data_IF_844208062751
#
_entry.id   IF_844208062751
#
_cell.length_a   1.000
_cell.length_b   1.000
_cell.length_c   1.000
_cell.angle_alpha   90.00
_cell.angle_beta   90.00
_cell.angle_gamma   90.00
#
_symmetry.space_group_name_H-M   'P 1'
#
loop_
_entity.id
_entity.type
_entity.pdbx_description
1 polymer ?
#
# COMPACT_ATOMS: atom_id res chain seq x y z
N UNK A 1 -30.82 -2.80 7.43
CA UNK A 1 -29.31 -2.74 7.21
C UNK A 1 -29.01 -1.00 6.97
N UNK A 2 -27.77 -0.47 7.75
CA UNK A 2 -27.18 0.56 7.65
C UNK A 2 -26.53 0.49 5.96
N UNK A 3 -27.29 1.86 5.44
CA UNK A 3 -26.17 1.71 4.36
C UNK A 3 -24.78 2.14 4.38
N UNK A 4 -24.04 1.67 3.19
CA UNK A 4 -22.36 2.17 3.76
C UNK A 4 -22.27 3.97 3.04
N UNK A 5 -21.59 4.22 4.22
CA UNK A 5 -21.55 5.78 4.15
C UNK A 5 -19.64 6.03 3.15
N UNK A 6 -19.60 7.25 2.24
CA UNK A 6 -18.34 7.61 1.76
C UNK A 6 -18.11 9.27 2.11
N UNK A 7 -17.20 9.31 2.48
CA UNK A 7 -16.12 10.76 2.95
C UNK A 7 -15.35 11.22 2.34
N UNK A 8 -15.41 11.96 1.02
CA UNK A 8 -14.52 12.12 0.14
C UNK A 8 -13.93 13.45 0.72
N UNK A 9 -12.44 13.18 0.67
CA UNK A 9 -11.22 13.74 1.07
C UNK A 9 -10.35 14.32 -0.31
N UNK A 10 -10.41 13.61 -1.09
CA UNK A 10 -9.41 13.74 -1.94
C UNK A 10 -10.34 14.21 -3.32
N UNK A 11 -10.49 15.31 -4.33
CA UNK A 11 -11.17 15.03 -5.21
C UNK A 11 -9.97 14.44 -6.75
N UNK A 12 -10.84 14.41 -7.71
CA UNK A 12 -10.18 14.20 -8.93
C UNK A 12 -8.98 15.23 -9.52
N UNK A 13 -9.68 16.79 -9.00
CA UNK A 13 -8.46 17.69 -9.20
C UNK A 13 -7.46 18.11 -8.21
N UNK A 14 -7.88 17.64 -6.97
CA UNK A 14 -6.69 17.17 -6.16
C UNK A 14 -5.85 16.48 -6.23
N UNK A 15 -6.31 15.13 -6.80
CA UNK A 15 -5.51 13.69 -7.47
C UNK A 15 -4.63 14.53 -8.39
N UNK A 16 -4.69 15.36 -9.57
CA UNK A 16 -4.56 16.10 -10.68
C UNK A 16 -3.33 16.69 -10.30
N UNK A 17 -3.88 17.69 -9.29
CA UNK A 17 -2.57 18.85 -8.64
C UNK A 17 -1.62 18.13 -8.06
N UNK A 18 -2.01 16.89 -7.49
CA UNK A 18 -0.78 16.23 -6.67
C UNK A 18 0.61 15.43 -7.68
N UNK A 19 -0.38 14.85 -8.76
CA UNK A 19 0.61 14.22 -9.87
C UNK A 19 1.26 14.92 -10.56
N UNK A 20 0.66 16.63 -10.75
CA UNK A 20 1.43 17.02 -11.02
C UNK A 20 2.76 18.05 -10.66
N UNK A 21 2.78 17.70 -9.12
CA UNK A 21 3.25 18.21 -8.53
C UNK A 21 4.95 17.03 -8.21
N UNK A 22 4.37 15.70 -8.21
CA UNK A 22 4.82 14.57 -8.04
C UNK A 22 5.54 14.44 -9.43
N UNK A 23 5.19 14.15 -10.56
CA UNK A 23 5.71 14.16 -12.10
C UNK A 23 6.85 15.76 -11.71
N UNK A 24 6.37 16.86 -11.68
CA UNK A 24 7.36 17.82 -11.90
C UNK A 24 8.46 17.62 -11.19
N UNK A 25 8.40 17.03 -9.96
CA UNK A 25 9.59 17.27 -8.93
C UNK A 25 10.33 15.80 -9.34
N UNK A 26 9.71 14.62 -9.51
CA UNK A 26 10.68 13.30 -9.67
C UNK A 26 10.90 12.98 -11.65
N UNK A 27 10.79 14.08 -12.84
CA UNK A 27 11.14 13.62 -13.63
C UNK A 27 12.30 14.67 -13.88
N UNK A 28 12.13 15.81 -12.93
CA UNK A 28 13.54 16.65 -13.24
C UNK A 28 14.25 16.36 -12.39
N UNK A 29 14.02 14.92 -11.45
CA UNK A 29 15.46 15.18 -10.72
C UNK A 29 16.24 13.99 -11.48
N UNK A 30 17.73 13.97 -10.23
CA UNK A 30 18.49 12.92 -10.81
C UNK A 30 19.09 12.38 -9.83
N UNK A 31 18.91 10.87 -9.90
CA UNK A 31 18.23 9.82 -10.26
C UNK A 31 16.73 11.02 -11.16
N UNK A 32 15.68 10.09 -11.63
CA UNK A 32 14.56 10.69 -11.92
C UNK A 32 13.70 9.34 -11.07
N UNK A 33 12.73 10.06 -10.71
CA UNK A 33 11.66 9.51 -9.92
C UNK A 33 10.24 9.36 -9.94
N UNK A 34 9.22 8.38 -9.21
CA UNK A 34 7.88 8.70 -9.82
C UNK A 34 7.50 7.88 -8.65
N UNK A 35 6.43 8.79 -7.79
CA UNK A 35 5.73 7.63 -6.51
C UNK A 35 4.50 6.56 -7.01
N UNK A 36 4.90 5.40 -6.43
CA UNK A 36 4.33 4.05 -7.18
C UNK A 36 2.71 4.04 -6.21
N UNK A 37 1.97 5.36 -5.78
CA UNK A 37 0.95 5.91 -5.67
C UNK A 37 0.28 5.52 -7.07
N UNK A 38 0.66 6.60 -8.30
CA UNK A 38 0.18 6.66 -9.65
C UNK A 38 0.59 5.01 -10.39
N UNK A 39 0.44 3.82 -9.56
CA UNK A 39 0.27 3.45 -10.31
C UNK A 39 -1.26 2.59 -10.40
N UNK A 40 -1.93 3.08 -9.23
CA UNK A 40 -3.44 2.83 -9.03
C UNK A 40 -4.25 3.67 -9.85
N UNK A 41 -4.31 3.35 -10.54
CA UNK A 41 -5.41 3.86 -11.56
C UNK A 41 -6.09 2.69 -11.74
N UNK A 42 -7.23 2.74 -12.26
CA UNK A 42 -8.17 1.60 -12.85
C UNK A 42 -7.87 0.18 -13.36
N UNK A 43 -6.52 0.67 -14.34
CA UNK A 43 -6.12 -0.47 -15.02
C UNK A 43 -5.26 -1.34 -14.37
N UNK A 44 -3.85 -0.18 -13.36
CA UNK A 44 -3.15 -0.71 -12.17
C UNK A 44 -3.37 -1.33 -11.08
N UNK A 45 -5.06 -0.75 -10.62
CA UNK A 45 -5.23 -1.76 -9.61
C UNK A 45 -5.72 -3.15 -10.38
N UNK A 46 -6.39 -3.54 -11.14
CA UNK A 46 -6.37 -4.52 -12.17
C UNK A 46 -5.34 -5.25 -12.10
N UNK A 47 -4.34 -4.90 -12.94
CA UNK A 47 -2.92 -4.97 -12.96
C UNK A 47 -2.34 -5.68 -12.02
N UNK A 48 -2.18 -4.80 -10.34
CA UNK A 48 -2.06 -5.26 -9.37
C UNK A 48 -2.84 -6.81 -8.87
N UNK A 49 -4.00 -6.69 -8.96
CA UNK A 49 -5.15 -7.91 -8.91
C UNK A 49 -4.89 -8.96 -9.41
N UNK A 50 -4.11 -8.71 -10.88
CA UNK A 50 -3.62 -9.92 -11.47
C UNK A 50 -2.25 -10.48 -10.56
N UNK A 51 -1.37 -9.44 -10.51
CA UNK A 51 -0.11 -9.93 -9.76
C UNK A 51 -0.18 -10.51 -8.26
N UNK A 52 -1.33 -10.26 -7.70
CA UNK A 52 -1.52 -10.89 -6.50
C UNK A 52 -1.86 -12.35 -6.16
N UNK A 53 -1.95 -12.88 -8.14
CA UNK A 53 -2.46 -14.31 -8.18
C UNK A 53 -1.14 -14.91 -8.75
N UNK A 54 0.20 -14.08 -9.07
CA UNK A 54 1.18 -14.68 -9.78
C UNK A 54 1.76 -15.89 -9.05
N UNK A 55 2.26 -16.85 -9.86
CA UNK A 55 3.10 -17.76 -8.32
C UNK A 55 4.26 -17.65 -8.32
N UNK A 56 4.61 -16.63 -8.28
CA UNK A 56 6.33 -16.10 -8.45
C UNK A 56 5.88 -14.81 -7.26
N UNK A 57 4.67 -13.86 -7.10
CA UNK A 57 4.02 -12.87 -5.79
C UNK A 57 3.46 -13.59 -4.97
N UNK A 58 4.35 -14.29 -3.95
CA UNK A 58 4.22 -14.83 -2.52
C UNK A 58 3.62 -14.34 -1.79
N UNK A 59 3.84 -12.93 -1.89
CA UNK A 59 3.34 -11.65 -0.15
C UNK A 59 1.92 -12.27 0.22
N UNK A 60 0.97 -11.88 -0.72
CA UNK A 60 -0.43 -11.61 -0.42
C UNK A 60 -1.16 -13.21 -0.27
N UNK A 61 -0.47 -14.02 -0.74
CA UNK A 61 -1.19 -15.46 -0.45
C UNK A 61 -0.28 -16.12 0.79
N UNK A 62 1.09 -15.51 1.42
CA UNK A 62 1.63 -15.69 2.73
C UNK A 62 1.03 -15.01 3.58
N UNK A 63 0.42 -13.75 3.47
CA UNK A 63 -0.12 -13.04 5.06
C UNK A 63 -0.94 -13.63 4.84
N UNK A 64 -2.49 -13.83 3.74
CA UNK A 64 -3.58 -14.84 4.07
C UNK A 64 -3.95 -15.42 4.43
N UNK A 65 -2.44 -16.83 4.25
CA UNK A 65 -2.24 -17.77 5.21
C UNK A 65 -1.90 -17.96 6.31
N UNK A 66 -1.15 -16.69 6.62
CA UNK A 66 -0.32 -16.20 8.22
C UNK A 66 -1.77 -15.74 8.56
N UNK A 67 -2.56 -14.63 8.48
CA UNK A 67 -3.51 -14.27 9.01
C UNK A 67 -4.48 -15.16 9.37
N UNK A 68 -5.19 -15.74 8.52
CA UNK A 68 -6.28 -17.36 8.70
C UNK A 68 -5.65 -18.12 10.21
N UNK A 69 -4.34 -18.23 10.09
CA UNK A 69 -3.71 -19.12 11.43
C UNK A 69 -3.98 -18.57 12.58
N UNK A 70 -4.14 -16.41 12.28
CA UNK A 70 -3.61 -15.91 13.49
C UNK A 70 -4.59 -15.12 13.84
N UNK A 71 -5.91 -14.47 13.08
CA UNK A 71 -7.11 -13.86 13.03
C UNK A 71 -7.53 -13.95 14.42
N UNK A 72 -8.09 -15.32 15.18
CA UNK A 72 -9.18 -15.20 16.31
C UNK A 72 -8.00 -14.86 17.62
N UNK A 73 -6.98 -15.59 17.41
CA UNK A 73 -5.74 -14.76 18.48
C UNK A 73 -6.10 -13.28 18.46
N UNK A 74 -5.81 -12.54 17.40
CA UNK A 74 -5.73 -11.09 16.99
C UNK A 74 -6.83 -10.58 17.66
N UNK A 75 -8.35 -11.29 17.40
CA UNK A 75 -9.13 -10.49 17.24
C UNK A 75 -9.76 -10.33 19.00
N UNK A 76 -9.07 -11.68 19.79
CA UNK A 76 -9.22 -11.90 21.44
C UNK A 76 -8.54 -10.83 22.20
N UNK A 77 -7.36 -10.36 21.54
CA UNK A 77 -6.16 -9.55 22.20
C UNK A 77 -6.85 -7.76 21.64
N UNK A 78 -7.09 -7.92 20.41
CA UNK A 78 -7.82 -6.49 20.22
C UNK A 78 -8.57 -5.64 20.79
N UNK A 79 -10.47 -6.94 20.78
CA UNK A 79 -11.40 -6.30 21.23
C UNK A 79 -11.99 -5.40 20.54
N UNK A 80 -11.37 -5.26 19.34
CA UNK A 80 -11.03 -3.75 18.50
C UNK A 80 -13.36 -3.48 18.19
N UNK A 81 -13.64 -1.93 18.71
CA UNK A 81 -15.10 -2.40 18.43
C UNK A 81 -14.56 -1.21 16.94
N UNK A 82 -13.62 -0.34 16.39
CA UNK A 82 -13.45 -0.18 15.12
C UNK A 82 -12.51 -0.59 14.59
N UNK A 83 -13.08 -0.98 13.14
CA UNK A 83 -11.65 -1.60 12.44
C UNK A 83 -11.50 -0.54 11.28
N UNK A 84 -10.15 0.17 11.40
CA UNK A 84 -9.99 1.40 10.78
C UNK A 84 -8.72 0.04 9.43
N UNK A 85 -8.96 0.45 8.32
CA UNK A 85 -7.74 -0.51 7.37
C UNK A 85 -7.21 0.75 6.38
N UNK A 86 -6.37 0.85 5.71
CA UNK A 86 -5.49 1.51 5.68
C UNK A 86 -5.13 0.78 4.24
N UNK A 87 -5.32 1.57 2.94
CA UNK A 87 -5.09 1.08 1.48
C UNK A 87 -5.97 -0.39 1.34
N UNK A 88 -6.80 -0.25 1.06
CA UNK A 88 -8.32 -1.59 2.01
C UNK A 88 -8.15 -2.18 0.39
N UNK A 89 -8.24 -1.54 -0.87
CA UNK A 89 -8.06 -2.37 -2.55
C UNK A 89 -9.57 -3.07 -2.23
N UNK A 90 -9.33 -4.33 -2.68
CA UNK A 90 -10.59 -5.17 -2.76
C UNK A 90 -11.08 -5.59 -1.57
N UNK A 91 -10.16 -5.51 -0.15
CA UNK A 91 -10.54 -5.91 1.13
C UNK A 91 -11.01 -7.21 1.29
N UNK A 92 -10.26 -8.16 0.63
CA UNK A 92 -10.55 -9.33 0.64
C UNK A 92 -10.05 -10.32 2.24
N UNK A 93 -8.77 -9.90 1.90
CA UNK A 93 -8.00 -10.62 3.47
C UNK A 93 -8.45 -9.90 4.94
N UNK A 94 -9.29 -8.11 4.83
CA UNK A 94 -10.09 -7.68 5.41
C UNK A 94 -11.02 -8.88 5.98
N UNK A 95 -11.94 -9.08 5.20
CA UNK A 95 -13.00 -10.60 5.37
C UNK A 95 -13.12 -11.26 6.79
N UNK A 96 -11.34 -11.85 7.01
CA UNK A 96 -10.95 -12.35 7.52
C UNK A 96 -11.23 -11.78 9.08
N UNK A 97 -10.37 -10.90 9.23
CA UNK A 97 -10.35 -10.09 10.29
C UNK A 97 -12.01 -9.36 10.69
N UNK A 98 -13.08 -8.86 9.49
CA UNK A 98 -14.22 -8.31 9.99
C UNK A 98 -15.08 -9.86 10.82
N UNK A 99 -14.71 -11.20 10.21
CA UNK A 99 -15.12 -12.15 10.72
C UNK A 99 -14.88 -12.39 12.27
N UNK A 100 -13.67 -12.58 12.39
CA UNK A 100 -13.23 -12.76 13.36
C UNK A 100 -13.18 -12.36 14.67
N UNK A 101 -12.92 -10.48 14.11
CA UNK A 101 -14.10 -9.50 15.18
C UNK A 101 -15.39 -9.40 15.52
N UNK A 102 -16.37 -9.71 14.66
CA UNK A 102 -17.57 -9.55 14.64
C UNK A 102 -17.58 -11.12 15.88
N UNK A 103 -17.55 -12.03 15.25
CA UNK A 103 -17.70 -13.19 16.20
C UNK A 103 -17.32 -13.09 17.57
N UNK A 104 -16.03 -12.82 17.91
CA UNK A 104 -15.37 -12.97 19.27
C UNK A 104 -15.36 -11.93 19.80
N UNK A 105 -15.68 -10.72 19.50
CA UNK A 105 -15.54 -9.24 19.78
C UNK A 105 -16.34 -8.24 19.64
N UNK A 106 -16.59 -7.03 20.38
CA UNK A 106 -17.40 -5.85 20.14
C UNK A 106 -17.48 -5.22 18.71
N UNK A 107 -16.88 -5.40 17.60
CA UNK A 107 -16.92 -4.89 16.23
C UNK A 107 -18.24 -3.76 15.95
N UNK A 108 -18.44 -2.69 16.12
CA UNK A 108 -18.99 -1.82 15.13
C UNK A 108 -19.16 -1.24 13.81
N UNK A 109 -18.17 -1.26 13.91
CA UNK A 109 -17.67 -0.09 12.94
C UNK A 109 -16.34 -0.71 12.04
N UNK A 110 -16.44 -0.72 10.63
CA UNK A 110 -15.15 -0.95 9.73
C UNK A 110 -15.32 0.09 8.73
N UNK A 111 -13.96 0.88 8.66
CA UNK A 111 -13.78 2.34 8.34
C UNK A 111 -12.40 1.70 7.33
N UNK A 112 -12.79 1.48 5.47
CA UNK A 112 -12.20 1.34 4.98
C UNK A 112 -11.50 2.81 3.97
N UNK A 113 -10.02 2.71 4.35
CA UNK A 113 -9.72 4.11 3.30
C UNK A 113 -8.72 3.72 2.63
N UNK A 114 -9.12 4.56 1.24
CA UNK A 114 -7.86 4.23 -0.28
C UNK A 114 -8.44 5.11 -0.92
N UNK A 115 -7.27 5.52 -1.79
CA UNK A 115 -7.03 7.05 -2.87
C UNK A 115 -8.24 6.97 -4.09
N UNK A 116 -8.78 5.36 -4.26
CA UNK A 116 -9.58 4.91 -4.91
C UNK A 116 -11.17 5.12 -4.50
N UNK A 117 -11.46 6.22 -4.89
CA UNK A 117 -13.10 5.95 -4.35
C UNK A 117 -13.78 4.73 -5.11
N UNK A 118 -13.79 4.16 -6.64
CA UNK A 118 -14.32 3.33 -7.45
C UNK A 118 -14.27 1.99 -6.55
N UNK A 119 -12.72 1.86 -5.66
CA UNK A 119 -12.37 0.37 -5.30
C UNK A 119 -13.24 0.69 -4.04
N UNK A 120 -13.23 1.72 -3.02
CA UNK A 120 -13.60 1.56 -1.66
C UNK A 120 -15.41 1.51 -1.93
N UNK A 121 -16.00 1.82 -2.89
CA UNK A 121 -17.73 1.78 -3.07
C UNK A 121 -18.22 0.79 -3.14
N UNK A 122 -16.99 0.21 -4.10
CA UNK A 122 -17.50 -1.30 -4.31
C UNK A 122 -16.96 -2.86 -3.48
N UNK A 123 -16.19 -2.35 -2.49
CA UNK A 123 -15.74 -3.06 -0.97
C UNK A 123 -16.86 -3.02 -0.37
N UNK A 124 -17.19 -1.86 0.24
CA UNK A 124 -18.09 -1.15 1.09
C UNK A 124 -19.61 -1.53 1.19
N UNK A 125 -19.86 -1.78 -0.39
CA UNK A 125 -20.64 -2.12 -0.78
C UNK A 125 -20.97 -4.02 -0.47
N UNK A 126 -20.16 -4.82 -0.44
CA UNK A 126 -20.17 -5.63 -0.39
C UNK A 126 -20.35 -6.35 0.78
N UNK A 127 -18.78 -5.68 1.63
CA UNK A 127 -18.97 -5.74 3.48
C UNK A 127 -20.22 -5.62 3.50
N UNK A 128 -21.39 -4.41 3.65
CA UNK A 128 -22.64 -4.36 4.14
C UNK A 128 -23.55 -5.51 4.19
N UNK A 129 -23.07 -6.10 2.79
CA UNK A 129 -24.07 -7.44 2.35
C UNK A 129 -23.83 -8.77 3.35
N UNK A 130 -22.33 -8.81 3.17
CA UNK A 130 -21.78 -9.92 4.13
C UNK A 130 -21.87 -9.79 5.35
N UNK A 131 -21.84 -8.43 6.22
CA UNK A 131 -21.76 -8.12 7.75
C UNK A 131 -23.35 -7.22 7.97
N UNK A 132 -23.96 -7.35 7.62
CA UNK A 132 -25.76 -6.64 7.95
C UNK A 132 -25.82 -5.62 9.19
N UNK A 133 -24.87 -6.34 10.20
CA UNK A 133 -25.33 -5.51 11.06
C UNK A 133 -23.45 -4.87 11.96
N UNK A 134 -22.75 -4.34 11.03
CA UNK A 134 -21.54 -3.53 10.83
C UNK A 134 -21.66 -2.17 10.13
N UNK A 135 -21.64 -1.48 10.80
CA UNK A 135 -21.26 0.00 10.18
C UNK A 135 -20.44 0.09 9.54
N UNK A 136 -20.57 0.47 8.06
CA UNK A 136 -19.16 1.12 7.04
C UNK A 136 -18.94 1.84 6.45
N UNK A 137 -18.26 3.05 7.00
CA UNK A 137 -17.61 4.45 6.83
C UNK A 137 -16.65 4.66 5.87
N UNK A 138 -16.68 4.63 4.14
CA UNK A 138 -15.48 4.62 3.58
C UNK A 138 -15.04 6.07 3.18
N UNK A 139 -13.67 6.59 3.86
CA UNK A 139 -12.76 7.21 3.65
C UNK A 139 -12.07 7.65 2.61
N UNK A 140 -11.69 8.50 1.23
CA UNK A 140 -11.43 8.66 0.32
C UNK A 140 -10.89 9.50 0.49
N UNK A 141 -9.54 9.21 1.04
CA UNK A 141 -7.83 10.24 1.00
C UNK A 141 -6.61 9.65 1.04
N UNK A 142 -5.41 10.38 1.07
CA UNK A 142 -4.39 10.25 1.19
C UNK A 142 -3.80 9.51 2.45
N UNK A 143 -3.56 8.08 2.42
CA UNK A 143 -3.36 7.66 3.86
C UNK A 143 -1.52 8.10 4.77
N UNK A 144 -0.95 9.03 3.57
CA UNK A 144 0.51 9.45 4.19
C UNK A 144 0.05 10.84 5.23
N UNK A 145 -1.01 11.80 4.63
CA UNK A 145 -1.37 12.99 5.06
C UNK A 145 -2.25 13.21 5.49
N UNK A 146 -3.31 12.00 5.72
CA UNK A 146 -4.60 12.60 5.92
C UNK A 146 -5.21 11.42 6.91
N UNK A 147 -4.51 10.91 7.95
CA UNK A 147 -4.90 10.10 9.15
C UNK A 147 -5.66 10.58 9.84
N UNK A 148 -5.61 12.52 9.88
CA UNK A 148 -6.59 12.67 11.03
C UNK A 148 -8.08 13.03 10.61
N UNK A 149 -8.34 12.41 9.37
CA UNK A 149 -9.79 12.37 9.13
C UNK A 149 -10.13 11.25 9.46
N UNK A 150 -9.40 9.86 9.92
CA UNK A 150 -10.10 8.96 10.61
C UNK A 150 -10.99 9.04 11.63
N UNK A 151 -12.25 8.47 11.58
CA UNK A 151 -12.99 8.45 12.90
C UNK A 151 -12.44 7.95 14.28
N UNK A 152 -12.57 8.90 15.29
CA UNK A 152 -12.33 9.14 16.47
C UNK A 152 -13.79 7.79 17.61
N UNK A 153 -13.34 7.84 18.26
CA UNK A 153 -13.51 6.53 19.30
C UNK A 153 -14.34 5.75 19.55
N UNK A 154 -14.54 4.36 20.20
CA UNK A 154 -14.53 3.03 20.63
C UNK A 154 -13.11 2.79 20.88
N UNK A 155 -12.77 1.50 21.02
CA UNK A 155 -11.34 0.80 20.98
C UNK A 155 -11.16 0.51 19.44
N UNK A 156 -9.80 1.22 18.69
CA UNK A 156 -9.48 1.00 17.64
C UNK A 156 -8.42 0.32 17.57
N UNK A 157 -8.97 -0.40 16.22
CA UNK A 157 -7.48 -1.21 15.30
C UNK A 157 -7.29 -0.35 14.55
N UNK A 158 -5.70 -0.09 13.70
CA UNK A 158 -5.33 0.72 12.34
C UNK A 158 -4.96 -1.05 11.83
N UNK A 159 -5.20 -0.91 10.89
CA UNK A 159 -4.50 -2.88 10.05
C UNK A 159 -3.83 -1.45 8.72
N UNK A 160 -2.90 -1.98 8.52
CA UNK A 160 -2.17 -1.58 7.65
C UNK A 160 -1.39 -3.18 6.58
N UNK A 161 -1.95 -3.30 5.59
CA UNK A 161 -1.42 -4.80 5.43
C UNK A 161 -0.59 -5.16 4.04
N UNK A 162 -1.04 -6.18 3.51
CA UNK A 162 0.08 -6.52 2.05
C UNK A 162 1.73 -5.93 2.05
N UNK A 163 2.47 -5.68 3.11
CA UNK A 163 3.33 -5.33 2.85
C UNK A 163 4.16 -3.60 2.38
N UNK A 164 2.32 -2.65 2.42
CA UNK A 164 2.89 -1.35 1.82
C UNK A 164 3.29 -0.68 2.36
N UNK A 165 4.16 -0.40 3.65
CA UNK A 165 4.71 -0.08 4.40
C UNK A 165 6.53 -0.35 4.23
N UNK A 166 6.77 -1.15 3.35
CA UNK A 166 7.83 -1.03 2.71
C UNK A 166 7.87 -0.40 1.09
N UNK A 167 6.78 0.20 1.29
CA UNK A 167 6.91 1.72 0.23
C UNK A 167 7.41 2.74 0.40
N UNK A 168 7.52 3.18 1.60
CA UNK A 168 8.04 4.36 1.89
C UNK A 168 9.56 3.82 2.68
N UNK A 169 10.28 4.93 2.15
CA UNK A 169 11.81 5.23 2.76
C UNK A 169 11.79 4.87 4.27
N UNK A 170 13.16 4.70 5.19
CA UNK A 170 12.95 4.91 6.16
C UNK A 170 12.05 6.15 6.44
N UNK A 171 12.85 7.37 6.15
CA UNK A 171 12.25 9.00 6.64
C UNK A 171 10.89 9.11 6.39
N UNK A 172 10.00 8.93 5.41
CA UNK A 172 8.50 8.56 5.32
C UNK A 172 7.94 7.56 6.02
N UNK A 173 8.47 6.54 6.47
CA UNK A 173 7.87 5.17 7.17
C UNK A 173 8.01 6.11 8.77
N UNK A 174 8.68 6.11 9.15
CA UNK A 174 8.76 7.14 10.54
C UNK A 174 8.15 8.40 10.98
N UNK A 175 7.55 8.91 9.67
CA UNK A 175 6.71 9.99 9.96
C UNK A 175 5.44 9.83 9.65
N UNK A 176 5.12 8.29 9.09
CA UNK A 176 3.71 8.03 9.12
C UNK A 176 3.42 6.90 10.24
N UNK A 177 4.70 6.29 10.93
CA UNK A 177 4.31 5.53 12.26
C UNK A 177 3.92 6.44 13.06
N UNK A 178 4.82 7.80 13.56
CA UNK A 178 4.42 8.71 14.22
C UNK A 178 3.08 9.42 13.91
N UNK A 179 2.53 9.44 12.45
CA UNK A 179 0.87 10.05 12.58
C UNK A 179 0.36 9.08 12.62
N UNK A 180 0.25 7.32 12.82
CA UNK A 180 -0.48 6.58 12.94
C UNK A 180 -0.31 6.53 14.69
N UNK A 181 0.61 6.71 15.32
CA UNK A 181 0.68 7.15 16.81
C UNK A 181 -0.29 8.17 17.28
N UNK A 182 0.06 9.37 16.73
CA UNK A 182 -0.69 10.66 16.84
C UNK A 182 -2.37 10.67 16.77
N UNK A 183 -2.78 9.57 15.97
CA UNK A 183 -4.08 9.87 16.03
C UNK A 183 -5.00 8.17 16.52
N UNK A 184 -4.31 7.59 17.04
CA UNK A 184 -4.32 6.45 18.17
C UNK A 184 -4.31 6.81 19.83
N UNK A 185 -5.23 6.73 20.66
CA UNK A 185 -5.63 6.49 21.90
C UNK A 185 -4.91 5.22 22.41
N UNK A 186 -4.20 5.59 23.34
CA UNK A 186 -3.43 4.86 24.28
C UNK A 186 -4.13 3.34 24.71
N UNK A 187 -3.71 2.34 24.42
CA UNK A 187 -4.42 0.37 24.55
C UNK A 187 -5.17 0.86 23.03
N UNK A 188 -5.23 1.60 22.24
CA UNK A 188 -5.47 0.96 20.55
C UNK A 188 -4.60 0.48 19.86
N UNK A 189 -4.89 0.25 18.85
CA UNK A 189 -3.81 -0.89 18.42
C UNK A 189 -3.05 -0.47 16.70
N UNK A 190 -2.05 -0.93 16.58
CA UNK A 190 -2.14 -1.27 14.61
C UNK A 190 -1.62 -2.62 14.69
N UNK A 191 -2.43 -2.75 13.55
CA UNK A 191 -2.00 -4.44 12.98
C UNK A 191 -1.07 -3.92 11.89
N UNK A 192 0.19 -4.49 11.61
CA UNK A 192 1.39 -4.41 10.74
C UNK A 192 1.11 -5.16 9.61
N UNK A 193 1.35 -5.53 8.38
CA UNK A 193 1.84 -6.93 7.79
C UNK A 193 3.17 -6.00 6.69
N UNK A 194 4.42 -6.87 6.77
CA UNK A 194 5.49 -6.92 6.62
C UNK A 194 6.53 -8.11 5.84
N UNK A 195 6.53 -7.59 5.09
CA UNK A 195 7.63 -8.77 3.93
C UNK A 195 8.88 -8.73 4.48
N UNK A 196 9.09 -9.78 4.64
CA UNK A 196 10.61 -9.71 5.76
C UNK A 196 11.87 -10.15 4.68
N UNK A 197 13.28 -10.03 4.78
CA UNK A 197 13.97 -9.90 4.42
C UNK A 197 14.53 -11.64 4.21
N UNK A 198 14.51 -12.12 2.66
CA UNK A 198 14.42 -13.54 2.67
C UNK A 198 15.22 -13.64 0.83
N UNK A 199 15.66 -15.05 0.57
CA UNK A 199 16.30 -15.16 -0.44
C UNK A 199 16.19 -14.04 -2.09
N UNK A 200 16.90 -13.17 -2.60
CA UNK A 200 16.37 -12.56 -3.36
C UNK A 200 16.27 -13.26 -5.08
N UNK A 201 16.50 -14.96 -4.75
CA UNK A 201 15.98 -15.41 -5.90
C UNK A 201 14.52 -16.22 -5.83
N UNK A 202 13.87 -15.86 -4.68
CA UNK A 202 12.22 -15.60 -4.26
C UNK A 202 12.16 -14.35 -4.60
N UNK A 203 12.57 -13.12 -3.94
CA UNK A 203 12.17 -12.11 -4.46
C UNK A 203 12.18 -11.55 -5.38
N UNK A 204 13.40 -11.40 -5.83
CA UNK A 204 13.19 -10.72 -7.60
C UNK A 204 12.00 -11.20 -8.41
N UNK A 205 11.83 -12.63 -8.84
CA UNK A 205 10.85 -12.69 -9.27
C UNK A 205 9.57 -12.08 -9.23
N UNK A 206 9.46 -12.32 -7.50
CA UNK A 206 8.35 -11.74 -7.07
C UNK A 206 7.90 -10.41 -7.80
N UNK A 207 8.80 -9.60 -8.08
CA UNK A 207 8.40 -8.54 -8.82
C UNK A 207 8.96 -8.08 -10.43
N UNK A 208 9.40 -9.22 -11.16
CA UNK A 208 9.63 -9.55 -12.07
C UNK A 208 9.43 -10.66 -12.64
N UNK A 209 7.42 -11.14 -13.06
CA UNK A 209 7.61 -12.29 -12.89
C UNK A 209 7.46 -12.95 -14.21
N UNK A 210 7.40 -14.28 -15.29
CA UNK A 210 7.78 -14.67 -16.13
C UNK A 210 6.35 -14.30 -17.22
N UNK A 211 5.44 -13.93 -16.56
CA UNK A 211 4.40 -13.16 -17.66
C UNK A 211 4.35 -11.94 -17.96
N UNK A 212 5.43 -10.94 -17.56
CA UNK A 212 5.51 -9.69 -17.66
C UNK A 212 4.10 -8.72 -16.87
N UNK A 213 3.35 -8.91 -16.35
CA UNK A 213 2.37 -8.51 -15.83
C UNK A 213 3.18 -7.40 -14.49
N UNK A 214 3.76 -7.60 -14.15
CA UNK A 214 4.54 -6.48 -12.97
C UNK A 214 5.29 -5.57 -14.15
N UNK A 215 5.70 -5.80 -15.02
CA UNK A 215 6.08 -5.16 -16.23
C UNK A 215 5.22 -3.92 -17.23
N UNK A 216 3.99 -4.31 -17.19
CA UNK A 216 3.38 -4.08 -17.82
C UNK A 216 2.39 -2.89 -16.37
N UNK A 217 2.24 -3.77 -14.69
CA UNK A 217 1.94 -2.76 -13.96
C UNK A 217 2.85 -1.30 -13.78
N UNK A 218 4.41 -1.71 -13.56
CA UNK A 218 5.49 -0.59 -13.90
C UNK A 218 4.85 0.12 -14.44
N UNK A 219 4.91 -0.27 -15.96
CA UNK A 219 4.62 1.27 -16.98
C UNK A 219 3.46 1.74 -16.64
N UNK A 220 2.83 1.37 -16.52
CA UNK A 220 1.32 2.02 -16.43
C UNK A 220 1.34 3.05 -15.78
N UNK A 221 2.41 3.41 -15.27
CA UNK A 221 2.17 5.26 -14.41
C UNK A 221 3.20 6.13 -15.69
N UNK A 222 3.03 5.46 -16.65
CA UNK A 222 3.57 6.62 -17.99
C UNK A 222 1.90 6.72 -18.93
N UNK A 223 1.30 5.51 -18.84
CA UNK A 223 0.07 5.70 -19.25
C UNK A 223 -1.00 6.55 -18.72
N UNK A 224 -0.65 6.54 -17.16
CA UNK A 224 -1.20 7.82 -16.30
C UNK A 224 -0.69 8.79 -16.52
N UNK A 225 0.59 9.37 -16.64
CA UNK A 225 1.32 10.91 -17.22
C UNK A 225 0.74 11.30 -18.63
N UNK A 226 0.39 10.30 -19.40
CA UNK A 226 0.08 10.51 -20.71
C UNK A 226 -1.71 11.22 -20.61
N UNK A 227 -2.23 10.41 -20.04
CA UNK A 227 -3.71 10.50 -20.14
C UNK A 227 -3.92 11.57 -19.09
N UNK A 228 -3.33 11.94 -17.68
CA UNK A 228 -3.80 12.89 -16.80
C UNK A 228 -2.54 14.30 -17.27
N UNK A 229 -1.62 14.83 -17.69
CA UNK A 229 -1.31 15.47 -17.83
C UNK A 229 -0.42 15.65 -19.23
N UNK A 230 -1.35 15.00 -20.23
CA UNK A 230 -1.21 15.10 -21.72
C UNK A 230 0.61 14.55 -22.32
N UNK A 231 1.26 13.97 -21.58
CA UNK A 231 2.54 13.72 -21.89
C UNK A 231 2.68 12.77 -22.80
N UNK A 232 3.99 12.89 -23.47
CA UNK A 232 3.85 11.77 -24.95
C UNK A 232 5.34 10.61 -24.38
N UNK A 233 5.15 10.51 -23.25
CA UNK A 233 6.03 8.58 -23.12
C UNK A 233 5.82 7.67 -24.36
N UNK A 234 6.33 7.08 -24.81
CA UNK A 234 6.12 6.11 -25.18
C UNK A 234 6.01 4.54 -24.53
N UNK A 235 5.45 3.93 -23.68
CA UNK A 235 5.72 2.66 -22.24
C UNK A 235 6.68 1.61 -23.36
N UNK A 236 6.50 1.70 -24.45
CA UNK A 236 7.36 0.28 -24.79
C UNK A 236 8.77 0.80 -24.82
N UNK A 237 8.96 1.59 -25.55
CA UNK A 237 10.44 2.04 -25.23
C UNK A 237 11.10 2.26 -23.71
N UNK A 238 10.37 1.83 -22.54
CA UNK A 238 10.67 1.44 -21.38
C UNK A 238 10.53 0.43 -20.66
N UNK A 239 11.93 -0.79 -20.86
CA UNK A 239 12.66 -1.73 -20.42
C UNK A 239 11.99 -1.95 -19.00
N UNK A 240 11.16 -3.03 -18.28
CA UNK A 240 10.65 -3.11 -16.65
C UNK A 240 12.33 -3.84 -16.28
N UNK A 241 12.96 -3.10 -14.88
CA UNK A 241 13.74 -3.78 -13.98
C UNK A 241 13.70 -3.52 -12.75
N UNK A 242 13.62 -5.10 -12.20
CA UNK A 242 13.72 -5.48 -10.56
C UNK A 242 15.01 -5.75 -10.29
N UNK A 243 15.42 -5.14 -9.32
CA UNK A 243 16.36 -5.41 -8.53
C UNK A 243 16.41 -5.57 -7.26
N UNK A 244 17.13 -6.15 -6.21
CA UNK A 244 17.43 -6.43 -4.98
C UNK A 244 18.60 -5.51 -4.45
N UNK A 245 18.42 -4.52 -3.77
CA UNK A 245 18.95 -3.69 -2.92
C UNK A 245 19.61 -3.97 -1.44
N UNK A 246 20.55 -5.17 -1.87
CA UNK A 246 21.33 -5.45 -0.53
C UNK A 246 21.84 -4.85 0.94
N UNK A 247 22.02 -3.19 0.00
CA UNK A 247 22.80 -2.14 1.38
C UNK A 247 21.33 -1.59 1.94
N UNK A 248 20.44 -1.02 1.33
CA UNK A 248 19.26 -1.14 1.73
C UNK A 248 17.98 -1.94 1.90
N UNK A 249 18.28 -3.28 1.63
CA UNK A 249 17.21 -4.25 2.10
C UNK A 249 15.85 -3.78 1.52
N UNK A 250 15.76 -3.47 0.06
CA UNK A 250 14.75 -3.43 -0.68
C UNK A 250 14.62 -4.05 -1.65
N UNK A 251 13.37 -4.20 -2.83
CA UNK A 251 13.53 -4.40 -3.85
C UNK A 251 13.52 -2.86 -4.40
N UNK A 252 13.89 -3.07 -6.02
CA UNK A 252 13.44 -1.21 -6.28
C UNK A 252 12.94 -2.10 -7.81
N UNK A 253 12.27 -1.52 -7.97
CA UNK A 253 11.20 -1.29 -9.61
C UNK A 253 11.64 -0.09 -10.53
N UNK A 254 12.45 -0.38 -11.25
CA UNK A 254 12.56 1.22 -12.37
C UNK A 254 12.43 0.64 -13.66
N UNK A 255 12.05 1.54 -14.83
CA UNK A 255 12.08 1.97 -15.44
C UNK A 255 12.88 2.70 -16.44
N UNK A 256 13.80 1.22 -17.90
CA UNK A 256 15.05 1.88 -18.25
C UNK A 256 14.68 2.01 -19.38
N UNK A 257 15.01 3.56 -20.16
CA UNK A 257 15.10 3.81 -21.59
C UNK A 257 15.78 3.05 -22.14
N UNK A 258 14.96 2.41 -23.31
CA UNK A 258 15.69 1.58 -24.63
C UNK A 258 16.30 2.40 -25.52
N UNK A 259 16.36 3.80 -25.76
CA UNK A 259 16.80 4.38 -26.76
C UNK A 259 16.96 5.86 -26.11
N UNK A 260 17.26 6.94 -26.82
CA UNK A 260 17.25 8.23 -26.67
C UNK A 260 15.77 8.56 -27.04
N UNK A 261 15.28 9.36 -26.04
CA UNK A 261 14.06 10.24 -25.83
C UNK A 261 14.13 11.68 -25.34
N UNK A 262 13.07 12.55 -26.02
CA UNK A 262 12.60 13.71 -25.59
C UNK A 262 11.17 13.29 -25.18
N UNK A 263 10.82 13.52 -24.14
CA UNK A 263 9.20 13.15 -23.86
C UNK A 263 8.79 14.86 -23.07
N UNK A 264 7.57 15.47 -23.95
CA UNK A 264 6.56 16.41 -23.47
C UNK A 264 6.47 16.07 -22.45
N UNK A 265 5.88 17.10 -21.72
CA UNK A 265 5.12 17.11 -20.74
C UNK A 265 4.05 18.35 -20.70
N UNK A 266 2.82 18.66 -21.51
CA UNK A 266 2.40 20.00 -21.89
C UNK A 266 1.69 20.87 -20.79
N UNK A 267 1.00 19.77 -19.63
CA UNK A 267 0.14 20.26 -18.56
C UNK A 267 1.58 20.71 -17.42
N UNK A 268 2.33 20.59 -17.70
CA UNK A 268 3.93 21.27 -16.95
C UNK A 268 4.82 22.23 -17.49
N UNK A 269 4.42 22.26 -18.47
CA UNK A 269 5.35 22.67 -19.58
C UNK A 269 7.13 22.60 -19.32
N UNK A 270 6.89 21.02 -19.35
CA UNK A 270 8.35 20.69 -19.39
C UNK A 270 9.20 20.00 -20.67
N UNK A 271 10.40 19.62 -20.96
CA UNK A 271 10.47 18.38 -21.99
C UNK A 271 11.61 17.57 -20.74
N UNK A 272 11.38 16.41 -20.97
CA UNK A 272 12.35 15.83 -20.08
C UNK A 272 13.20 14.85 -21.49
N UNK A 273 14.45 14.68 -20.99
CA UNK A 273 15.50 13.71 -21.95
C UNK A 273 15.73 12.44 -20.96
N UNK A 274 15.77 11.58 -21.75
CA UNK A 274 16.09 10.09 -21.32
C UNK A 274 17.11 9.33 -22.39
N UNK A 275 18.51 9.82 -21.41
CA UNK A 275 19.47 8.50 -22.61
C UNK A 275 19.12 7.11 -22.29
N UNK A 276 19.22 6.52 -23.54
CA UNK A 276 19.45 5.06 -23.57
C UNK A 276 20.63 4.35 -22.59
N UNK A 277 19.57 3.50 -21.85
CA UNK A 277 20.32 3.02 -20.60
C UNK A 277 19.94 3.75 -19.48
N UNK A 278 19.36 4.89 -18.95
CA UNK A 278 18.44 5.87 -18.04
C UNK A 278 17.47 4.86 -17.47
N UNK A 279 18.09 5.20 -16.33
CA UNK A 279 16.48 4.57 -15.27
C UNK A 279 15.93 5.63 -14.43
N UNK A 280 14.44 5.14 -14.54
CA UNK A 280 13.84 6.20 -13.46
C UNK A 280 13.30 5.12 -12.69
N UNK A 281 13.28 5.57 -11.09
CA UNK A 281 12.87 4.60 -10.50
C UNK A 281 11.16 4.66 -9.91
N UNK A 282 10.55 3.93 -9.69
CA UNK A 282 9.14 4.04 -9.87
C UNK A 282 8.66 3.37 -8.49
N UNK A 283 9.25 2.17 -7.97
CA UNK A 283 8.73 1.84 -6.25
C UNK A 283 10.21 1.34 -5.88
N UNK A 284 10.25 1.80 -4.77
CA UNK A 284 11.15 1.10 -3.50
C UNK A 284 9.83 -0.26 -2.93
N UNK A 285 10.43 -1.23 -2.15
CA UNK A 285 9.54 -1.98 -1.76
C UNK A 285 10.43 -2.83 -0.57
N UNK A 286 10.85 -2.20 0.54
CA UNK A 286 11.17 -2.82 1.82
C UNK A 286 10.98 -3.90 2.22
N UNK A 287 12.13 -4.80 2.55
CA UNK A 287 12.05 -6.08 3.09
C UNK A 287 12.63 -5.66 4.85
N UNK A 288 11.45 -6.25 5.83
CA UNK A 288 12.17 -6.50 7.29
C UNK A 288 12.99 -7.42 8.16
N UNK A 289 13.87 -7.39 9.12
CA UNK A 289 13.74 -7.94 9.80
C UNK A 289 13.45 -7.75 11.30
N UNK A 290 12.18 -8.67 12.07
CA UNK A 290 11.28 -8.50 13.14
C UNK A 290 12.02 -7.11 13.79
N UNK A 291 13.00 -7.39 14.52
CA UNK A 291 14.10 -6.41 15.42
C UNK A 291 13.65 -4.93 14.91
N UNK A 292 14.34 -5.02 13.62
CA UNK A 292 14.12 -3.24 13.39
C UNK A 292 13.04 -2.91 13.13
N UNK A 293 12.05 -4.01 12.67
CA UNK A 293 10.72 -2.77 12.65
C UNK A 293 10.33 -2.71 13.50
N UNK A 294 10.79 -3.87 14.97
CA UNK A 294 10.19 -3.63 16.49
C UNK A 294 10.51 -2.06 16.82
N UNK A 295 12.18 -2.10 16.68
CA UNK A 295 12.59 -0.58 17.18
C UNK A 295 12.10 0.10 16.45
N UNK A 296 11.67 0.52 14.89
CA UNK A 296 10.75 1.97 14.42
C UNK A 296 9.11 1.97 15.19
N UNK A 297 9.06 1.05 15.14
CA UNK A 297 7.65 0.73 16.04
C UNK A 297 7.38 1.20 17.88
N UNK A 298 8.73 1.41 18.34
CA UNK A 298 8.85 1.51 19.26
C UNK A 298 9.30 2.97 19.46
N UNK A 299 10.40 3.62 18.36
CA UNK A 299 10.78 4.83 18.62
C UNK A 299 9.46 5.88 18.39
N UNK A 300 8.59 5.03 17.34
CA UNK A 300 7.48 5.65 17.30
C UNK A 300 6.13 5.89 17.93
N UNK A 301 6.07 4.93 19.32
CA UNK A 301 5.33 5.67 20.64
C UNK A 301 4.55 3.86 20.81
N UNK A 302 5.04 2.84 19.92
CA UNK A 302 4.21 1.78 20.09
C UNK A 302 5.07 0.71 20.92
N UNK A 303 4.31 -0.11 21.87
CA UNK A 303 4.32 -1.34 22.25
C UNK A 303 4.29 -2.92 21.64
N UNK A 304 5.44 -3.64 20.74
CA UNK A 304 4.96 -4.87 20.01
C UNK A 304 4.75 -5.88 20.73
N UNK A 305 3.20 -5.92 21.12
CA UNK A 305 2.51 -6.88 21.79
C UNK A 305 2.94 -8.38 21.31
N UNK A 306 2.88 -8.41 19.97
CA UNK A 306 2.66 -9.80 19.14
C UNK A 306 3.61 -9.79 17.73
N UNK A 307 3.97 -10.68 17.37
CA UNK A 307 4.64 -11.48 16.06
C UNK A 307 4.18 -12.28 15.39
N UNK A 308 3.95 -12.42 14.60
CA UNK A 308 3.69 -13.87 14.16
C UNK A 308 4.00 -13.72 12.51
N UNK A 309 5.14 -14.98 11.99
CA UNK A 309 5.57 -15.27 11.26
C UNK A 309 5.28 -16.27 10.52
N UNK A 310 5.08 -16.12 8.67
CA UNK A 310 4.32 -17.83 8.38
C UNK A 310 5.85 -18.53 8.75
N UNK A 311 5.33 -19.91 8.34
CA UNK A 311 6.17 -21.26 8.83
C UNK A 311 7.95 -20.90 7.69
N UNK A 312 7.61 -19.82 6.35
CA UNK A 312 9.26 -20.09 5.84
C UNK A 312 9.48 -18.47 6.18
N UNK A 313 9.12 -18.02 7.47
CA UNK A 313 9.40 -16.57 7.24
C UNK A 313 9.68 -15.72 6.47
N UNK A 314 8.69 -15.13 5.65
CA UNK A 314 8.50 -14.66 4.47
C UNK A 314 7.81 -13.32 4.85
N UNK A 315 7.10 -13.50 5.69
CA UNK A 315 6.01 -12.20 6.09
C UNK A 315 5.94 -12.37 7.25
N UNK A 316 5.26 -10.97 8.18
CA UNK A 316 5.60 -10.97 9.35
C UNK A 316 3.49 -10.04 9.75
N UNK A 317 3.18 -10.76 10.55
CA UNK A 317 2.24 -10.11 10.83
C UNK A 317 2.57 -9.59 12.51
N UNK A 318 2.40 -7.78 12.40
CA UNK A 318 2.86 -7.29 13.61
C UNK A 318 1.79 -6.56 14.75
N UNK A 319 1.29 -6.94 15.63
CA UNK A 319 0.48 -6.27 16.80
C UNK A 319 0.68 -5.62 17.38
N UNK A 320 1.24 -4.06 17.54
CA UNK A 320 1.31 -3.28 18.63
C UNK A 320 0.49 -2.33 19.16
N UNK A 321 0.50 -2.12 20.57
CA UNK A 321 -0.39 -1.19 21.42
C UNK A 321 0.16 0.27 21.12
N UNK A 322 -0.78 1.29 21.41
CA UNK A 322 0.12 2.87 21.47
C UNK A 322 -0.04 2.70 22.82
N UNK A 323 1.04 3.37 23.28
CA UNK A 323 1.69 3.88 24.88
C UNK A 323 0.60 5.04 25.49
#
# INVERSE_FOLDING_TARGET
>A
MTAPTLEIHLTDADLTEALRADARRGLTSDPKTLPPKWFYDARGSELFEEITRLPEYYPTRTERALLERVVGEIARIARAEVLVELGAGSAAKTRLLLSALSSAGPLKTYVPQDVSESALRGAADQVSVEFPGLAVHGVVSDFTDTLHNLPRGGRRMIAFLGGTIGNLIPAERAEFLAGVAAVLEPGEQLLLGAGLVIDPAVLVPAYDDAAGITAEFNRNVLHVLNSRLRADFDPDAFRHIALWDAEHEWIEMRLEATRDMTVAVPDLDITVEFARGEQMRTEISAKFRPQGLTAELDAAGFDTEHIWTDPDDRFALILAARR
#
